data_IF_237640531705
#
_entry.id   IF_237640531705
#
_cell.length_a   1.000
_cell.length_b   1.000
_cell.length_c   1.000
_cell.angle_alpha   90.00
_cell.angle_beta   90.00
_cell.angle_gamma   90.00
#
_symmetry.space_group_name_H-M   'P 1'
#
loop_
_entity.id
_entity.type
_entity.pdbx_description
1 polymer ?
#
# COMPACT_ATOMS: atom_id res chain seq x y z
N UNK A 1 14.29 -14.15 -23.11
CA UNK A 1 13.06 -14.76 -21.84
C UNK A 1 13.08 -15.79 -22.90
N UNK A 2 13.27 -17.38 -22.57
CA UNK A 2 12.81 -18.30 -23.33
C UNK A 2 11.38 -18.62 -22.85
N UNK A 3 10.84 -18.19 -24.28
CA UNK A 3 9.30 -18.65 -24.28
C UNK A 3 8.89 -20.42 -23.87
N UNK A 4 9.24 -20.06 -22.77
CA UNK A 4 9.14 -21.72 -21.57
C UNK A 4 7.44 -22.50 -22.54
N UNK A 5 6.84 -22.06 -23.96
CA UNK A 5 6.33 -22.77 -24.41
C UNK A 5 7.21 -24.17 -25.18
N UNK A 6 8.23 -23.94 -25.50
CA UNK A 6 9.38 -24.63 -26.18
C UNK A 6 9.91 -25.87 -25.26
N UNK A 7 9.59 -26.02 -23.97
CA UNK A 7 9.93 -26.81 -22.90
C UNK A 7 8.61 -27.52 -22.46
N UNK A 8 7.99 -28.28 -23.26
CA UNK A 8 7.03 -28.78 -22.71
C UNK A 8 6.94 -29.35 -22.10
N UNK A 9 8.69 -30.60 -21.81
CA UNK A 9 8.65 -31.45 -20.19
C UNK A 9 8.85 -30.69 -19.04
N UNK A 10 9.17 -29.40 -18.80
CA UNK A 10 8.96 -28.99 -17.75
C UNK A 10 7.78 -28.06 -16.93
N UNK A 11 6.73 -28.19 -17.82
CA UNK A 11 5.23 -27.84 -17.67
C UNK A 11 4.42 -28.85 -16.46
N UNK A 12 4.44 -28.14 -15.78
CA UNK A 12 3.22 -28.80 -14.49
C UNK A 12 2.06 -29.03 -15.45
N UNK A 13 1.03 -30.46 -14.84
CA UNK A 13 -0.66 -30.93 -15.26
C UNK A 13 -0.98 -29.19 -15.62
N UNK A 14 -1.42 -28.40 -14.60
CA UNK A 14 -2.08 -27.04 -14.26
C UNK A 14 -1.51 -26.42 -15.95
N UNK A 15 -0.15 -26.21 -15.56
CA UNK A 15 0.17 -25.38 -16.97
C UNK A 15 -0.34 -25.87 -17.96
N UNK A 16 -0.59 -26.88 -18.54
CA UNK A 16 -1.06 -27.94 -19.61
C UNK A 16 -2.31 -27.46 -20.09
N UNK A 17 -2.68 -27.83 -18.91
CA UNK A 17 -4.71 -27.28 -18.86
C UNK A 17 -5.36 -25.67 -19.22
N UNK A 18 -4.29 -24.81 -18.36
CA UNK A 18 -4.42 -23.42 -18.38
C UNK A 18 -4.16 -23.31 -20.03
N UNK A 19 -2.79 -23.61 -20.72
CA UNK A 19 -2.50 -23.45 -22.21
C UNK A 19 -3.47 -24.55 -22.67
N UNK A 20 -4.27 -25.28 -22.65
CA UNK A 20 -5.34 -25.63 -23.60
C UNK A 20 -6.31 -25.11 -23.63
N UNK A 21 -7.24 -24.14 -22.41
CA UNK A 21 -7.98 -24.10 -22.18
C UNK A 21 -8.12 -22.30 -23.05
N UNK A 22 -6.82 -21.51 -22.82
CA UNK A 22 -6.63 -20.04 -23.68
C UNK A 22 -5.87 -20.56 -25.19
N UNK A 23 -5.85 -22.00 -25.82
CA UNK A 23 -5.78 -21.90 -26.92
C UNK A 23 -6.02 -20.94 -28.02
N UNK A 24 -6.77 -20.57 -28.11
CA UNK A 24 -7.45 -19.69 -29.12
C UNK A 24 -8.32 -18.39 -28.39
N UNK A 25 -7.65 -18.03 -27.18
CA UNK A 25 -8.14 -16.87 -26.55
C UNK A 25 -6.61 -15.96 -26.80
N UNK A 26 -6.98 -14.26 -26.51
CA UNK A 26 -6.06 -13.57 -26.81
C UNK A 26 -5.70 -13.03 -25.17
N UNK A 27 -4.61 -13.64 -25.20
CA UNK A 27 -3.90 -12.98 -23.54
C UNK A 27 -4.07 -11.72 -23.37
N UNK A 28 -4.70 -11.37 -22.24
CA UNK A 28 -4.25 -9.91 -22.04
C UNK A 28 -2.75 -9.78 -21.28
N UNK A 29 -1.94 -8.86 -21.15
CA UNK A 29 -1.04 -8.22 -20.17
C UNK A 29 -1.62 -8.00 -18.93
N UNK A 30 -0.88 -8.98 -18.04
CA UNK A 30 -1.42 -9.04 -16.08
C UNK A 30 -0.98 -8.02 -16.10
N UNK A 31 0.27 -7.28 -16.50
CA UNK A 31 -0.03 -5.93 -15.25
C UNK A 31 -0.91 -5.04 -15.52
N UNK A 32 -1.96 -4.60 -17.16
CA UNK A 32 -2.96 -3.92 -16.80
C UNK A 32 -4.23 -4.62 -16.47
N UNK A 33 -4.36 -5.93 -15.19
CA UNK A 33 -4.91 -6.45 -14.59
C UNK A 33 -5.81 -5.78 -13.65
N UNK A 34 -5.27 -5.02 -12.68
CA UNK A 34 -5.98 -4.57 -11.68
C UNK A 34 -6.22 -3.06 -12.23
N UNK A 35 -6.15 -2.31 -13.03
CA UNK A 35 -6.40 -1.60 -13.47
C UNK A 35 -7.67 -1.63 -14.60
N UNK A 36 -7.80 -2.48 -15.02
CA UNK A 36 -9.29 -3.43 -15.57
C UNK A 36 -10.02 -3.84 -14.81
N UNK A 37 -9.74 -4.38 -13.52
CA UNK A 37 -10.48 -4.79 -12.72
C UNK A 37 -11.23 -3.14 -11.99
N UNK A 38 -10.81 -2.27 -11.98
CA UNK A 38 -10.97 -0.67 -10.98
C UNK A 38 -11.88 -0.06 -12.10
N UNK A 39 -11.35 -0.38 -14.03
CA UNK A 39 -12.31 0.32 -14.84
C UNK A 39 -13.87 -0.57 -14.95
N UNK A 40 -13.77 -1.68 -14.27
CA UNK A 40 -15.00 -2.29 -14.31
C UNK A 40 -15.16 -3.23 -13.21
N UNK A 41 -15.61 -2.18 -12.46
CA UNK A 41 -16.63 -2.42 -11.12
C UNK A 41 -17.86 -3.37 -11.18
N UNK A 42 -18.62 -2.54 -11.72
CA UNK A 42 -19.94 -3.10 -12.48
C UNK A 42 -20.17 -4.30 -13.45
N UNK A 43 -18.91 -4.82 -13.39
CA UNK A 43 -18.89 -6.23 -14.28
C UNK A 43 -18.62 -7.06 -13.44
N UNK A 44 -18.63 -7.00 -12.26
CA UNK A 44 -18.18 -8.12 -10.94
C UNK A 44 -19.26 -8.16 -9.64
N UNK A 45 -20.18 -7.38 -10.46
CA UNK A 45 -21.50 -6.88 -9.48
C UNK A 45 -22.01 -7.96 -9.93
N UNK A 46 -22.89 -9.12 -9.10
CA UNK A 46 -23.62 -9.68 -9.02
C UNK A 46 -25.13 -9.18 -9.07
N UNK A 47 -25.68 -9.43 -10.12
CA UNK A 47 -27.58 -8.40 -9.82
C UNK A 47 -28.15 -9.28 -9.38
N UNK A 48 -28.17 -10.62 -8.92
CA UNK A 48 -28.59 -11.05 -8.39
C UNK A 48 -28.99 -11.30 -6.87
N UNK A 49 -27.25 -10.81 -6.32
CA UNK A 49 -27.92 -10.23 -4.86
C UNK A 49 -28.55 -8.72 -4.35
N UNK A 50 -29.66 -8.91 -3.58
CA UNK A 50 -29.73 -7.87 -2.58
C UNK A 50 -28.51 -6.87 -2.06
N UNK A 51 -28.05 -6.01 -2.89
CA UNK A 51 -27.14 -5.15 -2.30
C UNK A 51 -27.30 -4.35 -1.36
N UNK A 52 -28.60 -3.66 -1.49
CA UNK A 52 -29.08 -2.94 0.22
C UNK A 52 -29.20 -3.49 1.29
N UNK A 53 -29.93 -4.33 1.12
CA UNK A 53 -29.69 -5.52 2.76
C UNK A 53 -27.96 -6.08 2.93
N UNK A 54 -27.33 -5.98 2.41
CA UNK A 54 -25.87 -6.42 3.02
C UNK A 54 -25.30 -5.20 2.99
N UNK A 55 -25.44 -4.29 2.76
CA UNK A 55 -24.78 -2.37 2.48
C UNK A 55 -25.42 -2.09 4.47
N UNK A 56 -26.77 -2.34 4.43
CA UNK A 56 -27.64 -1.64 5.52
C UNK A 56 -26.81 -2.88 6.59
N UNK A 57 -26.53 -4.16 6.53
CA UNK A 57 -26.29 -5.25 8.00
C UNK A 57 -25.00 -4.83 8.07
N UNK A 58 -23.64 -4.55 7.04
CA UNK A 58 -22.64 -4.26 7.35
C UNK A 58 -22.44 -3.24 8.22
N UNK A 59 -23.35 -2.09 7.51
CA UNK A 59 -23.30 -0.52 8.54
C UNK A 59 -23.91 -0.93 10.02
N UNK A 60 -24.96 -1.74 10.00
CA UNK A 60 -25.45 -1.78 11.53
C UNK A 60 -24.41 -2.58 12.03
N UNK A 61 -24.15 -3.66 12.07
CA UNK A 61 -22.51 -4.23 12.58
C UNK A 61 -21.83 -3.64 12.76
N UNK A 62 -21.04 -2.40 11.92
CA UNK A 62 -20.06 -1.86 12.35
C UNK A 62 -20.32 -0.91 13.13
N UNK A 63 -21.53 -0.38 13.45
CA UNK A 63 -22.01 1.08 14.07
C UNK A 63 -21.98 0.35 15.45
N UNK A 64 -22.59 -1.24 15.57
CA UNK A 64 -22.88 -1.83 16.91
C UNK A 64 -21.33 -1.88 17.44
N UNK A 65 -20.19 -2.45 16.49
CA UNK A 65 -19.06 -2.75 16.77
C UNK A 65 -18.10 -1.11 17.60
N UNK A 66 -18.64 -0.18 16.70
CA UNK A 66 -17.89 0.83 17.36
C UNK A 66 -18.64 1.49 18.78
N UNK A 67 -19.68 1.57 18.80
CA UNK A 67 -20.29 1.54 19.63
C UNK A 67 -19.90 1.21 21.28
N UNK A 68 -19.72 -0.58 21.00
CA UNK A 68 -19.49 -1.48 21.86
C UNK A 68 -17.58 -0.89 22.48
N UNK A 69 -17.26 -0.42 21.21
CA UNK A 69 -15.61 -0.55 21.02
C UNK A 69 -15.27 1.06 21.99
N UNK A 70 -15.99 2.17 22.03
CA UNK A 70 -16.37 3.20 22.59
C UNK A 70 -16.64 3.16 24.00
N UNK A 71 -17.58 2.85 24.24
CA UNK A 71 -18.21 2.10 25.22
C UNK A 71 -16.92 1.61 26.07
N UNK A 72 -16.39 0.10 25.58
CA UNK A 72 -15.33 -0.30 26.29
C UNK A 72 -14.08 0.48 27.12
N UNK A 73 -13.55 1.59 25.70
CA UNK A 73 -12.92 2.45 26.03
C UNK A 73 -12.90 3.65 26.78
N UNK A 74 -13.90 4.15 26.55
CA UNK A 74 -14.08 5.54 27.22
C UNK A 74 -15.16 5.65 28.61
N UNK A 75 -15.42 4.16 28.61
CA UNK A 75 -16.46 3.51 30.07
C UNK A 75 -17.51 5.13 29.79
N UNK A 76 -17.91 5.58 28.71
CA UNK A 76 -19.10 6.51 28.24
C UNK A 76 -20.21 6.01 27.12
N UNK A 77 -21.29 6.04 27.26
CA UNK A 77 -21.82 5.97 25.92
C UNK A 77 -21.52 6.70 24.81
N UNK A 78 -21.50 6.17 23.63
CA UNK A 78 -21.04 7.22 22.38
C UNK A 78 -22.13 7.98 22.31
N UNK A 79 -21.55 9.28 22.04
CA UNK A 79 -22.17 10.01 20.93
C UNK A 79 -23.76 9.65 20.50
N UNK A 80 -24.81 9.83 19.77
CA UNK A 80 -25.80 9.16 18.99
C UNK A 80 -25.02 9.14 17.60
N UNK A 81 -24.73 8.37 17.29
CA UNK A 81 -23.88 8.19 15.50
C UNK A 81 -25.49 7.91 14.82
N UNK A 82 -25.91 9.38 14.17
CA UNK A 82 -26.93 9.26 13.34
C UNK A 82 -26.48 8.59 11.88
N UNK A 83 -26.71 7.40 12.33
CA UNK A 83 -26.42 6.75 10.52
C UNK A 83 -27.13 7.22 9.25
N UNK A 84 -26.58 8.43 8.52
CA UNK A 84 -26.82 9.17 7.08
C UNK A 84 -27.03 8.05 6.52
N UNK A 85 -28.42 7.70 5.69
CA UNK A 85 -28.01 6.54 4.91
C UNK A 85 -27.63 7.07 3.68
N UNK A 86 -26.02 6.66 3.11
CA UNK A 86 -25.36 7.18 1.66
C UNK A 86 -25.76 6.04 0.65
N UNK A 87 -26.01 6.22 -0.41
CA UNK A 87 -26.86 5.55 -2.05
C UNK A 87 -25.36 5.28 -1.91
N UNK A 88 -24.59 5.37 -2.46
CA UNK A 88 -23.39 5.52 -3.22
C UNK A 88 -22.13 4.19 -2.47
N UNK A 89 -22.20 4.00 -1.53
CA UNK A 89 -21.22 3.04 -0.88
C UNK A 89 -21.68 1.74 -1.21
N UNK A 90 -22.70 1.22 -1.78
CA UNK A 90 -23.09 -0.13 -1.83
C UNK A 90 -22.61 -1.04 -2.77
N UNK A 91 -21.65 -0.61 -3.61
CA UNK A 91 -20.52 -1.56 -4.68
C UNK A 91 -19.49 -1.82 -4.01
N UNK A 92 -18.79 -1.16 -3.00
CA UNK A 92 -17.55 -1.57 -2.43
C UNK A 92 -17.99 -2.64 -1.64
N UNK A 93 -19.29 -2.63 -0.42
CA UNK A 93 -19.48 -3.85 0.38
C UNK A 93 -19.75 -4.88 -0.07
N UNK A 94 -20.92 -4.82 -1.45
CA UNK A 94 -20.96 -6.02 -2.09
C UNK A 94 -19.75 -6.55 -2.65
N UNK A 95 -18.73 -5.58 -3.84
CA UNK A 95 -17.67 -6.96 -3.86
C UNK A 95 -16.51 -7.17 -3.33
N UNK A 96 -16.84 -6.58 -1.62
CA UNK A 96 -16.07 -7.08 -0.58
C UNK A 96 -16.82 -8.81 -0.51
N UNK A 97 -17.74 -8.77 -0.20
CA UNK A 97 -18.92 -9.42 0.70
C UNK A 97 -18.72 -10.75 -0.78
N UNK A 98 -18.65 -10.47 -2.13
CA UNK A 98 -18.42 -11.64 -3.25
C UNK A 98 -17.23 -12.55 -3.12
N UNK A 99 -16.41 -11.27 -3.21
CA UNK A 99 -14.68 -11.90 -3.03
C UNK A 99 -14.65 -12.77 -1.89
N UNK A 100 -15.04 -12.14 -0.51
CA UNK A 100 -14.73 -13.07 0.40
C UNK A 100 -15.68 -14.81 0.25
N UNK A 101 -16.71 -14.77 0.01
CA UNK A 101 -17.59 -15.84 -0.55
C UNK A 101 -16.66 -16.67 -1.17
N UNK A 102 -15.94 -15.84 -2.55
CA UNK A 102 -15.99 -16.73 -3.28
C UNK A 102 -14.29 -17.34 -3.02
N UNK A 103 -13.66 -16.73 -2.22
CA UNK A 103 -12.41 -16.80 -1.77
C UNK A 103 -12.25 -18.09 -0.82
N UNK A 104 -13.59 -18.16 0.06
CA UNK A 104 -13.92 -18.98 1.10
C UNK A 104 -14.33 -20.27 0.49
N UNK A 105 -14.80 -20.17 -0.57
CA UNK A 105 -15.30 -21.51 -1.43
C UNK A 105 -14.34 -22.29 -2.19
N UNK A 106 -13.68 -21.49 -2.81
CA UNK A 106 -12.12 -21.53 -3.28
C UNK A 106 -11.21 -22.61 -2.21
N UNK A 107 -10.90 -21.67 -1.34
CA UNK A 107 -9.92 -22.20 -0.47
C UNK A 107 -10.73 -23.86 0.38
N UNK A 108 -12.05 -23.67 0.26
CA UNK A 108 -12.53 -25.20 1.32
C UNK A 108 -13.01 -25.69 -0.03
N UNK A 109 -12.66 -25.78 -1.24
CA UNK A 109 -12.60 -26.64 -2.62
C UNK A 109 -11.50 -28.21 -2.10
N UNK A 110 -11.94 -29.05 -2.30
CA UNK A 110 -11.27 -30.32 -2.89
C UNK A 110 -10.74 -30.62 -4.39
N UNK A 111 -11.36 -29.64 -4.94
CA UNK A 111 -11.13 -29.83 -6.43
C UNK A 111 -9.77 -29.06 -6.61
N UNK A 112 -8.62 -29.38 -7.37
CA UNK A 112 -7.56 -28.51 -7.87
C UNK A 112 -7.77 -27.66 -8.98
N UNK A 113 -8.94 -27.54 -9.72
CA UNK A 113 -9.30 -26.85 -10.63
C UNK A 113 -10.74 -26.16 -10.40
N UNK A 114 -11.55 -24.77 -10.22
CA UNK A 114 -13.02 -24.28 -9.55
C UNK A 114 -13.26 -23.65 -10.56
N UNK A 115 -14.53 -23.04 -11.36
CA UNK A 115 -14.78 -22.60 -12.18
C UNK A 115 -16.09 -21.73 -11.33
N UNK A 116 -15.81 -20.22 -11.27
CA UNK A 116 -16.83 -19.46 -10.56
C UNK A 116 -17.25 -18.94 -11.70
N UNK A 117 -18.58 -17.61 -11.18
CA UNK A 117 -18.86 -17.11 -12.14
C UNK A 117 -18.90 -15.61 -11.23
N UNK A 118 -18.45 -14.49 -11.62
CA UNK A 118 -18.93 -13.10 -10.55
C UNK A 118 -19.47 -12.20 -11.45
N UNK A 119 -20.89 -12.20 -11.48
CA UNK A 119 -21.17 -11.58 -12.08
C UNK A 119 -21.30 -11.26 -14.00
N UNK A 120 -20.61 -10.39 -14.51
CA UNK A 120 -20.27 -11.23 -15.96
C UNK A 120 -18.64 -11.86 -15.88
N UNK A 121 -18.06 -11.81 -15.50
CA UNK A 121 -16.63 -12.22 -15.58
C UNK A 121 -16.78 -13.88 -15.18
N UNK A 122 -16.30 -14.46 -16.03
CA UNK A 122 -15.95 -15.84 -15.21
C UNK A 122 -14.09 -16.23 -14.79
N UNK A 123 -13.81 -16.61 -13.92
CA UNK A 123 -13.03 -17.25 -13.03
C UNK A 123 -12.52 -18.48 -12.90
N UNK A 124 -11.59 -18.80 -13.59
CA UNK A 124 -11.29 -20.20 -13.68
C UNK A 124 -9.97 -20.33 -12.90
N UNK A 125 -10.08 -20.91 -11.76
CA UNK A 125 -9.05 -21.10 -10.77
C UNK A 125 -8.33 -22.34 -10.71
N UNK A 126 -7.05 -22.63 -11.28
CA UNK A 126 -6.10 -23.79 -11.32
C UNK A 126 -5.10 -23.85 -10.24
N UNK A 127 -5.10 -24.33 -9.22
CA UNK A 127 -3.75 -24.30 -8.57
C UNK A 127 -3.01 -23.19 -8.00
N UNK A 128 -1.92 -22.53 -8.62
CA UNK A 128 -1.13 -20.92 -8.28
C UNK A 128 -1.50 -19.84 -9.65
N UNK A 129 -2.38 -20.32 -10.69
CA UNK A 129 -2.71 -19.56 -11.58
C UNK A 129 -4.85 -19.79 -11.68
N UNK A 130 -4.70 -17.80 -12.20
CA UNK A 130 -6.45 -17.69 -12.54
C UNK A 130 -5.95 -17.71 -13.92
N UNK A 131 -7.15 -17.96 -14.51
CA UNK A 131 -8.45 -17.39 -15.99
C UNK A 131 -8.90 -16.73 -15.67
N UNK A 132 -8.76 -15.15 -16.12
CA UNK A 132 -10.23 -14.26 -15.54
C UNK A 132 -10.34 -14.29 -17.19
N UNK A 133 -11.71 -14.93 -17.77
CA UNK A 133 -12.38 -14.29 -19.00
C UNK A 133 -13.29 -12.93 -18.88
N UNK A 134 -12.45 -11.97 -19.90
CA UNK A 134 -13.67 -11.29 -19.53
C UNK A 134 -14.62 -10.66 -21.18
N UNK A 135 -13.93 -11.45 -22.22
CA UNK A 135 -15.16 -11.52 -22.78
C UNK A 135 -14.52 -13.22 -23.63
N UNK A 136 -15.49 -13.85 -24.64
CA UNK A 136 -15.39 -14.99 -25.00
C UNK A 136 -13.83 -15.62 -25.54
N UNK A 137 -13.09 -14.50 -26.09
CA UNK A 137 -11.94 -15.25 -26.72
C UNK A 137 -11.23 -14.23 -25.68
N UNK A 138 -11.21 -13.40 -25.02
CA UNK A 138 -10.11 -12.44 -24.54
C UNK A 138 -10.05 -12.43 -22.82
N UNK A 139 -8.92 -13.28 -22.63
CA UNK A 139 -8.42 -13.42 -21.06
C UNK A 139 -7.48 -12.60 -20.28
N UNK A 140 -7.29 -12.81 -19.00
CA UNK A 140 -5.83 -12.66 -18.45
C UNK A 140 -5.27 -13.76 -17.50
N UNK A 141 -4.48 -14.23 -17.64
CA UNK A 141 -3.68 -15.28 -16.74
C UNK A 141 -3.08 -14.99 -15.95
N UNK A 142 -3.20 -14.83 -14.75
CA UNK A 142 -2.77 -14.06 -13.40
C UNK A 142 -2.64 -14.92 -12.15
N UNK A 143 -1.00 -15.42 -11.39
CA UNK A 143 -1.50 -15.64 -10.23
C UNK A 143 -2.11 -15.74 -9.48
N UNK A 144 -2.88 -16.40 -8.52
CA UNK A 144 -3.76 -16.37 -7.63
C UNK A 144 -3.32 -15.22 -6.71
N UNK A 145 -2.27 -14.70 -6.20
CA UNK A 145 -2.00 -14.06 -5.51
C UNK A 145 -2.45 -12.78 -5.92
N UNK A 146 -2.43 -12.30 -7.20
CA UNK A 146 -3.18 -11.28 -7.44
C UNK A 146 -4.35 -10.92 -7.91
N UNK A 147 -5.53 -11.46 -7.72
CA UNK A 147 -6.87 -11.69 -7.19
C UNK A 147 -6.90 -11.87 -5.70
N UNK A 148 -6.21 -12.38 -4.41
CA UNK A 148 -6.38 -11.96 -3.66
C UNK A 148 -5.83 -10.53 -3.29
N UNK A 149 -5.04 -10.07 -4.22
CA UNK A 149 -4.42 -8.62 -4.38
C UNK A 149 -6.10 -7.00 -4.62
N UNK A 150 -6.54 -7.81 -5.91
CA UNK A 150 -7.93 -7.49 -5.97
C UNK A 150 -8.90 -7.50 -5.00
N UNK A 151 -9.39 -8.90 -4.33
CA UNK A 151 -10.09 -9.01 -2.94
C UNK A 151 -9.99 -8.10 -2.07
N UNK A 152 -8.25 -7.75 -1.72
CA UNK A 152 -8.26 -7.09 -0.70
C UNK A 152 -8.59 -5.92 -0.60
N UNK A 153 -8.27 -5.07 -1.59
CA UNK A 153 -8.50 -3.42 -1.94
C UNK A 153 -10.20 -3.63 -2.18
N UNK A 154 -11.00 -4.57 -2.27
CA UNK A 154 -12.47 -4.21 -2.52
C UNK A 154 -12.97 -4.26 -1.02
N UNK A 155 -12.66 -4.85 -0.29
CA UNK A 155 -12.13 -5.51 1.14
C UNK A 155 -11.78 -3.41 2.21
N UNK A 156 -10.90 -3.49 1.78
CA UNK A 156 -10.23 -2.20 2.01
C UNK A 156 -11.31 -1.01 1.83
N UNK A 157 -11.41 -1.23 0.93
CA UNK A 157 -12.63 0.13 -0.38
C UNK A 157 -13.98 0.12 0.81
N UNK A 158 -14.41 -1.08 1.15
CA UNK A 158 -15.90 -1.02 1.97
C UNK A 158 -15.15 -0.71 3.80
N UNK A 159 -14.41 -1.23 3.93
CA UNK A 159 -13.64 -1.21 5.39
C UNK A 159 -13.76 0.56 5.97
N UNK A 160 -12.71 1.15 4.56
CA UNK A 160 -12.26 2.63 4.68
C UNK A 160 -13.57 3.70 4.73
N UNK A 161 -14.95 2.95 3.55
CA UNK A 161 -16.08 3.59 3.35
C UNK A 161 -16.68 3.56 4.64
N UNK A 162 -17.14 2.41 5.02
CA UNK A 162 -17.85 2.57 6.23
C UNK A 162 -17.55 3.29 7.91
N UNK A 163 -15.92 3.14 7.86
CA UNK A 163 -15.21 3.87 8.85
C UNK A 163 -15.55 5.22 8.63
N UNK A 164 -15.65 5.94 7.27
CA UNK A 164 -15.67 7.52 7.09
C UNK A 164 -17.30 7.69 7.13
N UNK A 165 -17.79 7.16 7.19
CA UNK A 165 -19.96 7.37 7.12
C UNK A 165 -19.56 7.03 8.55
N UNK A 166 -19.38 6.69 9.39
CA UNK A 166 -19.14 6.64 10.85
C UNK A 166 -18.71 7.70 11.56
N UNK A 167 -17.75 8.16 10.91
CA UNK A 167 -16.80 9.47 11.63
C UNK A 167 -17.00 10.56 10.60
N UNK A 168 -18.61 11.04 9.83
CA UNK A 168 -18.53 11.54 8.73
C UNK A 168 -18.17 13.33 9.69
N UNK A 169 -18.59 13.58 10.66
CA UNK A 169 -18.51 14.71 11.66
C UNK A 169 -17.28 14.74 12.78
N UNK A 170 -16.46 13.70 12.28
CA UNK A 170 -15.05 14.36 12.92
C UNK A 170 -14.61 15.24 13.59
N UNK A 171 -14.57 16.11 11.94
CA UNK A 171 -14.22 17.60 11.34
C UNK A 171 -14.88 18.37 11.66
N UNK A 172 -15.40 19.34 12.26
CA UNK A 172 -16.95 20.52 12.25
C UNK A 172 -16.34 20.94 10.82
N UNK A 173 -17.51 20.75 10.03
CA UNK A 173 -17.39 21.71 8.68
C UNK A 173 -17.20 20.99 7.68
N UNK A 174 -16.61 19.68 8.08
CA UNK A 174 -16.17 18.73 6.62
C UNK A 174 -16.34 17.30 6.82
N UNK A 175 -16.88 16.86 5.53
CA UNK A 175 -17.72 15.78 5.28
C UNK A 175 -16.39 14.30 5.03
N UNK A 176 -15.88 13.79 6.18
CA UNK A 176 -14.77 12.74 5.98
C UNK A 176 -15.11 11.77 4.74
N UNK A 177 -16.68 11.51 4.77
CA UNK A 177 -17.02 10.31 3.57
C UNK A 177 -16.69 11.11 2.50
N UNK A 178 -17.13 12.13 1.77
CA UNK A 178 -17.02 13.27 0.50
C UNK A 178 -15.62 12.71 0.61
N UNK A 179 -14.86 13.02 1.24
CA UNK A 179 -13.20 13.20 0.98
C UNK A 179 -12.66 11.79 0.61
N UNK A 180 -12.91 10.92 1.75
CA UNK A 180 -12.33 9.79 1.54
C UNK A 180 -12.85 9.34 -0.02
N UNK A 181 -14.13 9.40 -0.37
CA UNK A 181 -14.76 8.64 -1.65
C UNK A 181 -14.56 9.28 -2.95
N UNK A 182 -14.17 10.83 -2.93
CA UNK A 182 -13.46 11.59 -3.96
C UNK A 182 -11.74 10.89 -4.10
N UNK A 183 -11.07 10.72 -2.66
CA UNK A 183 -9.68 10.56 -2.82
C UNK A 183 -9.72 8.94 -3.85
N UNK A 184 -10.82 8.15 -3.37
CA UNK A 184 -10.58 6.48 -3.58
C UNK A 184 -10.75 6.61 -5.40
N UNK A 185 -11.75 7.49 -5.65
CA UNK A 185 -12.15 8.03 -7.05
C UNK A 185 -10.74 8.27 -8.06
N UNK A 186 -9.90 9.32 -7.29
CA UNK A 186 -9.12 9.70 -8.32
C UNK A 186 -8.13 9.10 -8.08
N UNK A 187 -8.00 8.01 -7.06
CA UNK A 187 -6.81 6.88 -7.32
C UNK A 187 -7.18 6.07 -8.26
N UNK A 188 -8.33 5.35 -7.92
CA UNK A 188 -8.90 4.64 -9.45
C UNK A 188 -9.03 5.37 -10.78
N UNK A 189 -9.26 6.17 -11.06
CA UNK A 189 -8.85 6.36 -12.15
C UNK A 189 -7.62 6.76 -12.39
N UNK A 190 -6.51 6.96 -11.48
CA UNK A 190 -5.05 7.32 -11.79
C UNK A 190 -4.36 6.09 -11.90
N UNK A 191 -4.82 5.08 -11.45
CA UNK A 191 -4.60 3.74 -11.69
C UNK A 191 -5.20 3.13 -13.01
N UNK A 192 -5.98 3.51 -13.68
CA UNK A 192 -7.28 3.56 -14.93
C UNK A 192 -6.29 3.38 -15.96
N UNK A 193 -5.42 4.92 -15.97
CA UNK A 193 -4.84 5.89 -16.75
C UNK A 193 -3.35 5.48 -16.96
N UNK A 194 -2.97 5.36 -15.78
CA UNK A 194 -1.21 5.05 -15.97
C UNK A 194 -0.78 3.80 -15.53
N UNK A 195 -1.64 2.60 -15.01
CA UNK A 195 -1.43 1.30 -14.85
C UNK A 195 -0.21 1.24 -13.37
N UNK A 196 0.70 0.63 -13.82
CA UNK A 196 2.05 0.66 -13.10
C UNK A 196 2.37 1.49 -12.56
N UNK A 197 2.72 2.63 -13.29
CA UNK A 197 3.24 3.48 -13.50
C UNK A 197 2.43 4.40 -11.82
N UNK A 198 1.33 4.28 -11.86
CA UNK A 198 0.50 5.06 -10.90
C UNK A 198 1.07 4.47 -9.37
N UNK A 199 1.22 3.66 -9.37
CA UNK A 199 2.56 3.27 -8.21
C UNK A 199 3.22 4.40 -7.56
N UNK A 200 4.09 4.74 -8.73
CA UNK A 200 5.27 5.76 -8.19
C UNK A 200 4.49 6.65 -7.34
N UNK A 201 3.19 7.66 -7.79
CA UNK A 201 2.86 8.36 -7.26
C UNK A 201 2.18 7.99 -5.83
N UNK A 202 1.50 6.84 -5.40
CA UNK A 202 0.41 6.35 -4.43
C UNK A 202 1.83 6.14 -3.08
N UNK A 203 2.78 5.73 -3.81
CA UNK A 203 4.20 5.20 -2.64
C UNK A 203 4.86 6.62 -2.42
N UNK A 204 4.66 7.97 -2.91
CA UNK A 204 5.05 8.99 -2.78
C UNK A 204 4.15 10.23 -1.95
N UNK A 205 2.52 9.52 -1.78
CA UNK A 205 1.53 10.48 -1.54
C UNK A 205 1.73 10.65 -0.31
N UNK A 206 2.27 10.06 1.38
CA UNK A 206 2.82 10.30 2.31
C UNK A 206 3.90 11.63 2.36
N UNK A 207 4.46 11.43 1.49
CA UNK A 207 5.48 12.60 1.59
C UNK A 207 5.09 14.18 0.88
N UNK A 208 3.86 13.56 0.01
CA UNK A 208 3.74 14.93 -0.82
C UNK A 208 2.34 15.74 0.13
N UNK A 209 1.85 14.74 1.02
CA UNK A 209 0.88 15.48 2.36
C UNK A 209 1.55 16.01 2.67
N UNK A 210 2.87 15.58 3.62
CA UNK A 210 3.40 15.89 4.36
C UNK A 210 3.97 17.32 4.16
N UNK A 211 5.09 17.68 2.55
CA UNK A 211 5.21 18.86 1.79
C UNK A 211 4.59 19.47 1.70
N UNK A 212 3.16 19.29 1.34
CA UNK A 212 1.99 20.37 1.31
C UNK A 212 1.66 20.98 2.78
N UNK A 213 1.66 20.29 3.70
CA UNK A 213 1.56 20.96 5.05
C UNK A 213 2.36 21.93 5.19
N UNK A 214 4.19 21.32 5.05
CA UNK A 214 5.03 22.05 5.36
C UNK A 214 5.09 23.42 4.85
N UNK A 215 5.18 23.35 3.66
CA UNK A 215 4.63 24.21 2.59
C UNK A 215 3.91 26.14 3.43
N UNK A 216 2.57 25.22 3.48
CA UNK A 216 1.61 25.96 3.46
C UNK A 216 1.49 26.57 5.37
N UNK A 217 2.00 25.45 6.32
CA UNK A 217 1.94 26.05 7.51
C UNK A 217 3.19 26.79 7.85
N UNK A 218 4.53 25.97 7.22
CA UNK A 218 5.91 26.04 8.03
C UNK A 218 6.51 26.93 6.86
N UNK A 219 5.80 27.62 5.40
CA UNK A 219 6.48 28.52 4.69
C UNK A 219 7.67 27.80 3.98
N UNK A 220 8.20 26.54 4.33
CA UNK A 220 9.22 25.54 3.62
C UNK A 220 8.21 24.65 2.36
N UNK A 221 8.85 25.03 0.61
CA UNK A 221 8.87 24.14 0.13
C UNK A 221 9.81 23.44 -0.38
N UNK A 222 10.81 23.75 0.24
CA UNK A 222 11.86 22.84 -0.39
C UNK A 222 12.15 20.96 -0.20
N UNK A 223 11.41 20.67 0.58
CA UNK A 223 10.75 19.58 0.97
C UNK A 223 9.78 18.58 -0.93
N UNK A 224 9.14 19.71 -0.64
CA UNK A 224 8.05 19.32 -1.76
C UNK A 224 8.43 19.17 -3.07
N UNK A 225 9.24 20.52 -3.33
CA UNK A 225 10.24 20.44 -5.04
C UNK A 225 11.23 19.08 -4.96
N UNK A 226 11.75 18.75 -3.61
CA UNK A 226 13.20 17.57 -3.80
C UNK A 226 11.82 16.55 -3.94
N UNK A 227 10.84 16.49 -3.69
CA UNK A 227 9.95 14.95 -3.42
C UNK A 227 9.32 15.03 -5.22
N UNK A 228 8.94 16.53 -5.92
CA UNK A 228 8.10 16.44 -7.04
C UNK A 228 9.22 16.17 -8.05
N UNK A 229 11.00 16.52 -7.44
CA UNK A 229 11.76 17.00 -8.67
C UNK A 229 11.62 15.37 -9.87
N UNK A 230 11.51 14.36 -9.14
CA UNK A 230 11.74 12.83 -10.67
C UNK A 230 10.61 12.13 -10.78
N UNK A 231 9.34 13.01 -10.23
CA UNK A 231 7.93 12.52 -10.65
C UNK A 231 7.33 12.90 -11.87
N UNK A 232 7.07 11.89 -13.05
CA UNK A 232 6.87 11.61 -14.36
C UNK A 232 5.44 13.05 -14.75
N UNK A 233 5.88 13.72 -15.28
CA UNK A 233 4.95 14.91 -15.76
C UNK A 233 3.68 14.53 -16.24
N UNK A 234 3.24 12.93 -16.47
CA UNK A 234 1.76 12.72 -16.91
C UNK A 234 1.07 12.41 -15.15
N UNK A 235 1.91 12.09 -14.55
CA UNK A 235 1.54 11.86 -13.13
C UNK A 235 1.30 13.18 -12.34
N UNK A 236 2.18 14.18 -12.28
CA UNK A 236 1.73 15.75 -11.99
C UNK A 236 0.61 16.07 -12.75
N UNK A 237 0.16 16.07 -13.93
CA UNK A 237 -1.09 16.13 -14.75
C UNK A 237 -2.60 15.69 -14.22
N UNK A 238 -2.29 14.36 -13.42
CA UNK A 238 -3.49 14.13 -12.41
C UNK A 238 -3.96 15.00 -11.71
N UNK A 239 -5.19 14.31 -11.80
CA UNK A 239 -6.10 15.41 -10.49
C UNK A 239 -6.08 14.77 -8.71
N UNK A 240 -5.86 13.30 -9.31
CA UNK A 240 -5.32 12.69 -7.56
C UNK A 240 -4.00 13.77 -7.08
N UNK A 241 -2.79 14.17 -8.02
CA UNK A 241 -1.61 14.81 -7.81
C UNK A 241 -1.97 16.40 -7.16
N UNK A 242 -3.04 16.78 -8.20
CA UNK A 242 -3.35 18.06 -8.19
C UNK A 242 -3.93 18.73 -6.82
N UNK A 243 -4.93 17.59 -6.23
CA UNK A 243 -5.34 17.74 -5.17
C UNK A 243 -4.52 17.43 -4.03
N UNK A 244 -3.62 16.66 -4.04
CA UNK A 244 -2.88 16.50 -3.00
C UNK A 244 -1.65 17.49 -2.70
N UNK A 245 -1.55 18.16 -3.45
CA UNK A 245 -0.44 19.43 -3.62
C UNK A 245 -1.00 20.77 -3.52
N UNK A 246 -2.53 21.01 -3.44
CA UNK A 246 -3.39 22.16 -3.19
C UNK A 246 -3.21 23.10 -1.65
N UNK A 247 -3.49 24.05 -1.62
CA UNK A 247 -3.21 24.80 -0.71
C UNK A 247 -4.10 24.17 0.51
N UNK A 248 -2.97 23.85 1.60
CA UNK A 248 -3.57 23.43 2.71
C UNK A 248 -4.49 25.02 3.78
N UNK A 249 -5.68 25.10 4.11
CA UNK A 249 -6.20 25.92 4.35
C UNK A 249 -6.40 26.24 5.76
N UNK A 250 -5.89 25.44 6.42
CA UNK A 250 -5.60 25.70 8.14
C UNK A 250 -5.33 24.67 8.74
N UNK A 251 -4.76 23.87 9.91
CA UNK A 251 -4.59 22.80 10.55
C UNK A 251 -5.87 22.16 10.66
N UNK A 252 -6.84 22.42 10.73
CA UNK A 252 -8.05 21.28 10.10
C UNK A 252 -7.89 20.24 9.25
N UNK A 253 -7.53 21.01 8.18
CA UNK A 253 -7.35 20.54 6.71
C UNK A 253 -5.88 19.57 6.50
N UNK A 254 -4.97 20.14 7.03
CA UNK A 254 -3.87 19.46 7.45
C UNK A 254 -3.60 17.75 7.90
N UNK A 255 -5.33 18.23 9.08
CA UNK A 255 -5.05 16.86 9.93
C UNK A 255 -6.16 15.58 8.56
N UNK A 256 -6.95 16.31 8.14
CA UNK A 256 -7.93 15.61 7.43
C UNK A 256 -6.91 14.94 6.38
N UNK A 257 -5.92 15.56 5.75
CA UNK A 257 -5.05 14.94 4.95
C UNK A 257 -4.08 13.69 5.01
N UNK A 258 -3.35 13.74 6.64
CA UNK A 258 -3.11 13.41 7.10
C UNK A 258 -3.22 11.72 7.48
N UNK A 259 -5.13 11.76 8.32
CA UNK A 259 -5.68 11.13 8.48
C UNK A 259 -6.11 10.43 6.97
N UNK A 260 -6.12 10.17 5.63
CA UNK A 260 -6.34 10.04 4.17
C UNK A 260 -5.37 9.64 3.70
N UNK A 261 -4.09 9.95 3.99
CA UNK A 261 -2.77 9.25 3.34
C UNK A 261 -2.78 8.22 3.52
N UNK A 262 -2.83 7.46 4.49
CA UNK A 262 -2.96 5.96 4.56
C UNK A 262 -3.72 4.83 3.47
N UNK A 263 -4.70 5.91 3.19
CA UNK A 263 -5.80 5.09 1.96
C UNK A 263 -4.73 4.76 1.00
N UNK A 264 -3.53 4.92 0.82
CA UNK A 264 -2.76 4.53 -0.39
C UNK A 264 -2.12 2.77 -0.84
N UNK A 265 -2.50 2.45 0.57
CA UNK A 265 -2.39 0.90 0.78
C UNK A 265 -3.84 0.36 0.42
N UNK A 266 -4.64 1.17 -0.21
CA UNK A 266 -5.87 0.29 -0.13
C UNK A 266 -5.97 -0.10 -2.08
N UNK A 267 -5.07 1.12 -2.76
CA UNK A 267 -4.73 0.74 -4.00
C UNK A 267 -4.24 -0.48 -4.33
N UNK A 268 -4.18 -1.88 -3.65
CA UNK A 268 -2.99 -2.73 -3.70
C UNK A 268 -1.45 -2.77 -4.03
N UNK A 269 -1.16 -3.64 -4.66
CA UNK A 269 0.64 -3.77 -4.86
C UNK A 269 0.91 -3.70 -6.11
N UNK A 270 2.06 -3.07 -6.82
CA UNK A 270 2.45 -3.34 -8.30
C UNK A 270 2.85 -4.57 -8.09
N UNK A 271 2.78 -5.02 -9.80
CA UNK A 271 3.86 -6.00 -10.03
C UNK A 271 5.24 -5.79 -10.46
N UNK A 272 5.86 -6.68 -9.70
CA UNK A 272 7.34 -6.33 -9.35
C UNK A 272 7.82 -6.76 -10.16
N UNK A 273 8.49 -5.78 -11.16
CA UNK A 273 9.47 -7.21 -11.95
C UNK A 273 10.96 -6.94 -11.40
N UNK A 274 10.93 -8.32 -11.21
CA UNK A 274 11.99 -8.92 -10.40
C UNK A 274 13.71 -9.03 -11.07
N UNK A 275 13.82 -8.88 -12.39
CA UNK A 275 14.56 -8.66 -13.12
C UNK A 275 14.96 -7.57 -13.09
N UNK A 276 14.49 -6.37 -13.24
CA UNK A 276 14.52 -4.65 -13.46
C UNK A 276 15.03 -4.34 -11.42
N UNK A 277 14.39 -4.85 -10.48
CA UNK A 277 14.44 -4.81 -8.79
C UNK A 277 16.19 -5.34 -9.01
N UNK A 278 16.39 -6.62 -9.36
CA UNK A 278 17.91 -7.07 -9.25
C UNK A 278 18.64 -6.42 -9.91
N UNK A 279 18.58 -5.95 -11.38
CA UNK A 279 19.78 -5.08 -11.91
C UNK A 279 19.47 -3.74 -10.83
N UNK A 280 18.96 -2.67 -10.78
CA UNK A 280 18.75 -1.97 -9.68
C UNK A 280 20.06 -1.79 -8.32
N UNK A 281 19.13 -2.98 -7.57
CA UNK A 281 20.02 -3.77 -6.63
C UNK A 281 21.83 -4.23 -6.80
N UNK A 282 21.93 -4.76 -7.84
CA UNK A 282 22.84 -4.99 -8.71
C UNK A 282 23.95 -3.75 -8.68
N UNK A 283 22.94 -2.73 -9.30
CA UNK A 283 23.59 -1.38 -9.84
C UNK A 283 24.15 -0.48 -8.54
N UNK A 284 23.35 -0.63 -7.47
CA UNK A 284 23.31 0.34 -6.39
C UNK A 284 24.67 -0.59 -5.37
N UNK A 285 24.70 -2.12 -5.67
CA UNK A 285 25.67 -2.72 -4.84
C UNK A 285 26.93 -2.58 -4.81
N UNK A 286 27.31 -2.33 -6.27
CA UNK A 286 28.76 -2.68 -6.71
C UNK A 286 29.32 -1.32 -7.04
N UNK A 287 28.69 -0.16 -6.65
CA UNK A 287 29.64 0.97 -6.85
C UNK A 287 30.46 0.90 -5.53
N UNK A 288 31.53 0.98 -6.51
CA UNK A 288 32.82 1.27 -5.86
C UNK A 288 32.74 2.77 -5.26
N UNK A 289 32.64 3.10 -3.99
CA UNK A 289 33.10 4.31 -3.08
C UNK A 289 34.10 4.66 -3.09
N UNK A 290 34.56 5.80 -3.89
CA UNK A 290 36.65 6.34 -3.81
C UNK A 290 36.60 7.13 -2.11
N UNK A 291 37.49 7.76 -2.22
CA UNK A 291 37.83 8.74 -0.75
C UNK A 291 36.78 8.57 0.44
N UNK A 292 36.49 7.32 0.57
CA UNK A 292 36.10 7.47 1.83
C UNK A 292 37.39 7.13 3.22
N UNK A 293 38.33 7.73 3.34
CA UNK A 293 39.20 6.83 3.98
C UNK A 293 39.05 7.75 5.67
N UNK A 294 39.20 9.41 5.18
CA UNK A 294 38.88 10.56 6.38
C UNK A 294 37.32 9.90 7.07
N UNK A 295 36.27 10.05 6.07
CA UNK A 295 35.12 9.77 6.71
C UNK A 295 35.03 8.27 7.35
N UNK A 296 35.80 7.21 7.10
CA UNK A 296 35.95 5.89 8.05
C UNK A 296 36.58 5.76 8.80
N UNK A 297 37.63 6.58 9.00
CA UNK A 297 38.48 7.36 10.50
C UNK A 297 37.29 8.00 11.61
N UNK A 298 36.50 9.11 10.78
CA UNK A 298 35.59 9.43 11.80
C UNK A 298 34.58 9.05 12.41
N UNK A 299 33.45 7.94 11.01
CA UNK A 299 32.96 7.04 11.79
C UNK A 299 33.56 5.92 12.90
N UNK A 300 34.84 5.09 12.39
CA UNK A 300 35.32 4.78 13.52
C UNK A 300 35.44 5.49 14.86
N UNK A 301 35.79 6.44 14.95
CA UNK A 301 36.17 7.44 16.08
C UNK A 301 34.60 7.24 16.73
N UNK A 302 33.94 7.92 16.34
CA UNK A 302 32.55 7.97 16.59
C UNK A 302 31.96 6.89 17.01
N UNK A 303 32.28 5.84 16.28
CA UNK A 303 31.77 4.53 17.27
C UNK A 303 32.42 3.94 18.62
N UNK A 304 33.79 4.36 18.63
CA UNK A 304 34.82 3.83 19.70
C UNK A 304 34.25 5.10 20.86
N UNK A 305 33.92 6.10 20.39
CA UNK A 305 33.40 6.86 21.74
C UNK A 305 32.24 6.55 22.14
N UNK A 306 31.62 6.24 21.32
CA UNK A 306 30.12 5.95 21.54
C UNK A 306 29.63 4.50 22.47
N UNK A 307 30.62 3.62 21.91
CA UNK A 307 31.06 2.34 22.89
C UNK A 307 31.95 2.37 23.73
N UNK A 308 32.91 3.46 24.21
CA UNK A 308 33.32 3.46 25.50
C UNK A 308 32.83 4.48 26.37
N UNK A 309 31.43 4.70 26.14
CA UNK A 309 30.12 5.85 26.70
C UNK A 309 29.74 5.07 27.49
N UNK A 310 28.65 4.01 27.02
CA UNK A 310 27.75 3.01 27.04
C UNK A 310 28.54 2.26 27.73
N UNK A 311 29.67 1.85 27.71
CA UNK A 311 30.26 0.53 28.68
C UNK A 311 30.53 1.35 30.14
N UNK A 312 31.09 2.45 30.14
CA UNK A 312 31.47 3.27 31.21
C UNK A 312 30.28 3.62 32.07
N UNK A 313 29.22 3.68 31.19
CA UNK A 313 28.10 4.31 31.84
C UNK A 313 27.48 2.81 32.63
N UNK A 314 27.67 1.91 31.68
CA UNK A 314 26.93 0.59 32.63
C UNK A 314 27.62 0.06 33.55
N UNK A 315 29.02 0.07 33.24
CA UNK A 315 30.06 -0.87 33.82
C UNK A 315 30.75 -0.35 34.96
N UNK A 316 30.57 1.22 35.23
CA UNK A 316 31.84 2.51 35.97
C UNK A 316 33.30 1.78 35.54
N UNK A 317 33.47 1.54 34.68
CA UNK A 317 35.20 0.95 34.36
C UNK A 317 35.24 1.22 33.23
N UNK A 318 36.50 1.50 32.35
CA UNK A 318 36.80 1.42 31.10
C UNK A 318 37.06 0.06 30.43
N UNK A 319 36.54 -0.15 29.08
CA UNK A 319 36.80 -1.19 28.28
C UNK A 319 38.00 -1.70 28.38
N UNK A 320 38.70 -2.59 28.02
CA UNK A 320 40.12 -3.15 28.22
C UNK A 320 40.75 -2.56 26.34
N UNK A 321 41.27 -1.88 26.64
CA UNK A 321 41.66 -1.04 25.47
C UNK A 321 43.60 -1.06 25.51
N UNK A 322 43.77 -1.96 24.40
CA UNK A 322 44.99 -1.80 24.03
C UNK A 322 45.65 -0.27 23.88
N UNK A 323 46.54 0.68 24.85
CA UNK A 323 46.86 2.11 24.11
C UNK A 323 48.05 2.44 23.29
N UNK A 324 48.28 1.13 22.27
CA UNK A 324 49.48 1.55 21.46
C UNK A 324 48.49 1.50 20.15
N UNK A 325 47.23 2.06 20.13
CA UNK A 325 46.54 2.42 19.14
C UNK A 325 46.61 3.74 19.15
N UNK A 326 46.31 4.36 17.35
CA UNK A 326 45.67 5.59 17.31
C UNK A 326 44.24 5.67 18.17
N UNK A 327 44.34 6.02 19.32
CA UNK A 327 43.09 6.43 19.96
C UNK A 327 42.67 7.83 19.46
N UNK A 328 41.44 8.49 19.41
CA UNK A 328 41.24 9.82 19.70
C UNK A 328 41.50 10.00 20.94
N UNK A 329 42.59 11.61 20.89
CA UNK A 329 43.27 12.25 22.03
C UNK A 329 42.52 12.45 23.08
N UNK A 330 40.96 12.97 23.05
CA UNK A 330 40.07 12.98 23.66
C UNK A 330 39.66 11.74 24.66
N UNK A 331 39.28 10.75 24.40
CA UNK A 331 39.12 9.55 24.76
C UNK A 331 40.49 8.85 25.36
N UNK A 332 41.77 9.32 25.27
CA UNK A 332 42.76 8.74 25.83
C UNK A 332 43.04 9.50 26.90
N UNK A 333 42.78 10.81 27.06
CA UNK A 333 42.91 11.69 27.86
C UNK A 333 41.29 11.22 29.24
N UNK A 334 40.42 10.74 29.37
CA UNK A 334 39.59 10.11 29.36
C UNK A 334 39.46 9.13 30.22
N UNK A 335 40.63 7.90 29.88
CA UNK A 335 41.14 6.74 30.06
C UNK A 335 41.94 7.10 31.04
N UNK A 336 42.90 7.86 30.63
CA UNK A 336 43.80 8.04 32.00
C UNK A 336 43.74 8.93 32.93
N UNK A 337 42.43 9.44 32.65
CA UNK A 337 42.25 9.88 34.09
C UNK A 337 40.82 8.90 34.47
N UNK A 338 40.31 8.14 34.34
CA UNK A 338 39.38 7.27 34.75
C UNK A 338 38.28 8.27 34.74
N UNK A 339 37.99 9.05 33.91
CA UNK A 339 36.27 9.32 34.51
C UNK A 339 36.00 9.62 32.49
N UNK A 340 34.44 9.96 32.66
CA UNK A 340 33.70 10.28 31.25
C UNK A 340 34.08 11.85 30.96
N UNK A 341 34.44 12.05 29.92
CA UNK A 341 33.87 13.60 29.36
C UNK A 341 33.38 13.31 28.36
N UNK A 342 31.75 14.03 28.57
CA UNK A 342 30.93 14.46 27.73
C UNK A 342 31.18 15.29 26.71
N UNK A 343 32.35 16.01 26.58
CA UNK A 343 32.28 16.82 25.78
C UNK A 343 32.74 16.33 24.37
#
# INVERSE_FOLDING_TARGET
MIRHKDNSKALRPHHKRIIHDIKDATMLPPETFLSWCCSNLERWRDKDRDHLEISKRAERVASYVTQVAYTHYYKTPPPDILMTQLPTSHIYEHLSSVWESVIEEVSQSSQARMEVKIGSVQVVFDADLCIVWVKTNQCYVVPYSLILCFADMCSSWAAVHIYSTLYNNKYPGYSLNIEVRECLDRMRFMLVQHGQLAYKLLKMWPSLAIGAILRDLEHSDEFLKTITQDLPFSLKATDFYKHEVSTIMGPTHAMIRLDIIGLWKTMGHPIVDMDETTKSWMNKGLVMKQDLGEAAEDICNMFKKEFCRQFYKSHNKWPAVSLGFKLNPHIRTCILENEWGET
#
